data_IF_386286140261
#
_entry.id   IF_386286140261
#
_cell.length_a   1.000
_cell.length_b   1.000
_cell.length_c   1.000
_cell.angle_alpha   90.00
_cell.angle_beta   90.00
_cell.angle_gamma   90.00
#
_symmetry.space_group_name_H-M   'P 1'
#
loop_
_entity.id
_entity.type
_entity.pdbx_description
1 polymer ?
#
# COMPACT_ATOMS: atom_id res chain seq x y z
N UNK A 1 25.31 14.99 17.90
CA UNK A 1 24.14 14.24 18.44
C UNK A 1 23.22 14.39 16.83
N UNK A 2 23.48 13.56 15.69
CA UNK A 2 22.44 13.48 14.69
C UNK A 2 21.32 13.71 15.04
N UNK A 3 20.63 14.45 14.46
CA UNK A 3 19.21 14.76 14.33
C UNK A 3 19.17 14.21 12.85
N UNK A 4 18.12 13.56 12.83
CA UNK A 4 17.52 12.23 11.75
C UNK A 4 16.08 13.91 11.53
N UNK A 5 16.18 14.31 11.24
CA UNK A 5 14.11 15.02 10.74
C UNK A 5 13.50 13.93 10.18
N UNK A 6 12.94 13.27 11.28
CA UNK A 6 11.05 12.53 10.98
C UNK A 6 10.71 12.95 10.20
N UNK A 7 10.61 13.76 9.90
CA UNK A 7 9.61 14.73 8.33
C UNK A 7 10.15 14.97 7.16
N UNK A 8 11.25 14.75 6.95
CA UNK A 8 12.12 15.43 5.79
C UNK A 8 13.03 13.96 5.30
N UNK A 9 12.50 12.58 6.41
CA UNK A 9 14.12 11.59 6.31
C UNK A 9 14.77 11.85 5.31
N UNK A 10 15.84 12.44 5.98
CA UNK A 10 17.48 13.02 6.14
C UNK A 10 17.75 13.44 6.98
N UNK A 11 19.44 13.19 6.56
CA UNK A 11 20.33 13.62 8.10
C UNK A 11 20.86 14.98 7.90
N UNK A 12 20.51 16.21 8.66
CA UNK A 12 21.75 17.79 8.51
C UNK A 12 22.60 16.81 9.00
N UNK A 13 23.45 17.16 7.26
CA UNK A 13 24.82 16.66 7.85
C UNK A 13 25.36 18.49 8.54
N UNK A 14 25.56 18.45 9.83
CA UNK A 14 26.13 19.57 10.02
C UNK A 14 27.69 19.98 10.07
N UNK A 15 28.24 18.98 9.83
CA UNK A 15 29.55 19.78 9.07
C UNK A 15 30.52 17.91 9.27
N UNK A 16 31.82 18.14 8.62
CA UNK A 16 32.62 16.51 8.68
C UNK A 16 32.98 16.45 10.01
N UNK A 17 33.63 17.36 10.92
CA UNK A 17 33.62 17.22 12.06
C UNK A 17 32.52 16.39 13.47
N UNK A 18 31.27 16.82 13.25
CA UNK A 18 30.31 16.27 13.56
C UNK A 18 30.35 15.33 13.40
N UNK A 19 30.47 14.45 12.17
CA UNK A 19 30.41 12.83 11.97
C UNK A 19 31.36 12.10 12.46
N UNK A 20 32.92 12.80 12.41
CA UNK A 20 33.61 12.37 12.82
C UNK A 20 33.58 11.92 14.66
N UNK A 21 32.96 12.82 15.41
CA UNK A 21 32.43 12.95 16.83
C UNK A 21 31.78 11.63 16.65
N UNK A 22 30.56 11.44 15.58
CA UNK A 22 29.49 10.80 16.19
C UNK A 22 30.05 9.13 15.72
N UNK A 23 31.29 8.94 14.97
CA UNK A 23 31.83 7.95 14.74
C UNK A 23 32.54 7.47 15.68
N UNK A 24 33.60 8.12 16.23
CA UNK A 24 34.34 8.28 17.80
C UNK A 24 33.61 7.71 18.94
N UNK A 25 32.19 8.33 18.83
CA UNK A 25 31.46 8.22 20.27
C UNK A 25 30.16 6.55 19.88
N UNK A 26 30.57 6.13 18.68
CA UNK A 26 29.63 5.43 18.32
C UNK A 26 30.16 3.76 19.29
N UNK A 27 29.29 3.35 20.04
CA UNK A 27 29.32 2.55 20.70
C UNK A 27 29.00 0.46 20.35
N UNK A 28 29.96 0.40 19.56
CA UNK A 28 29.49 -0.81 18.60
C UNK A 28 29.58 -2.19 19.29
N UNK A 29 29.15 -2.10 20.79
CA UNK A 29 29.00 -2.90 21.71
C UNK A 29 27.35 -3.06 22.26
N UNK A 30 26.57 -1.69 21.76
CA UNK A 30 25.15 -1.27 22.06
C UNK A 30 24.76 -2.11 20.87
N UNK A 31 23.99 -3.09 20.60
CA UNK A 31 22.60 -3.37 19.71
C UNK A 31 21.10 -2.73 20.31
N UNK A 32 20.53 -2.31 19.78
CA UNK A 32 20.34 -2.34 17.70
C UNK A 32 21.39 -1.04 17.88
N UNK A 33 21.84 -1.39 16.70
CA UNK A 33 22.47 0.22 15.75
C UNK A 33 21.60 1.01 15.61
N UNK A 34 21.73 1.94 15.66
CA UNK A 34 20.67 2.87 14.61
C UNK A 34 21.65 3.77 13.19
N UNK A 35 21.31 2.32 12.63
CA UNK A 35 21.28 3.04 11.23
C UNK A 35 20.35 3.39 10.10
N UNK A 36 20.27 3.61 9.53
CA UNK A 36 19.71 4.00 8.32
C UNK A 36 18.32 3.57 8.20
N UNK A 37 18.41 1.74 8.33
CA UNK A 37 16.80 0.94 8.75
C UNK A 37 16.23 0.92 10.05
N UNK A 38 17.15 1.63 11.19
CA UNK A 38 16.16 1.87 12.22
C UNK A 38 15.62 2.95 12.52
N UNK A 39 16.28 4.48 12.06
CA UNK A 39 15.02 5.46 11.34
C UNK A 39 14.30 5.27 10.22
N UNK A 40 14.12 4.20 9.36
CA UNK A 40 13.48 4.26 8.33
C UNK A 40 12.11 3.37 8.82
N UNK A 41 12.28 2.57 9.79
CA UNK A 41 11.02 1.88 10.57
C UNK A 41 10.58 2.61 11.59
N UNK A 42 11.53 3.70 12.13
CA UNK A 42 10.76 4.70 13.25
C UNK A 42 9.87 5.47 12.08
N UNK A 43 10.36 6.21 11.17
CA UNK A 43 9.83 6.81 10.67
C UNK A 43 8.52 6.15 9.48
N UNK A 44 8.08 4.85 9.20
CA UNK A 44 7.30 4.43 8.57
C UNK A 44 6.29 3.89 9.22
N UNK A 45 6.61 3.40 11.16
CA UNK A 45 5.69 3.18 11.96
C UNK A 45 4.14 4.09 12.38
N UNK A 46 4.14 5.10 12.07
CA UNK A 46 2.85 6.13 12.61
C UNK A 46 2.44 6.16 11.18
N UNK A 47 2.74 6.02 9.89
CA UNK A 47 2.17 6.34 8.47
C UNK A 47 1.79 4.35 8.40
N UNK A 48 2.03 3.67 8.93
CA UNK A 48 1.96 2.09 8.99
C UNK A 48 0.83 1.88 9.85
N UNK A 49 0.50 2.39 11.07
CA UNK A 49 -0.35 2.39 11.96
C UNK A 49 -2.09 2.94 11.53
N UNK A 50 -1.46 4.34 10.71
CA UNK A 50 -2.25 5.19 10.02
C UNK A 50 -3.48 4.33 9.25
N UNK A 51 -2.61 3.79 8.03
CA UNK A 51 -3.00 3.33 7.15
C UNK A 51 -3.44 1.72 7.41
N UNK A 52 -3.25 0.66 8.19
CA UNK A 52 -3.86 -0.10 8.63
C UNK A 52 -5.09 0.16 9.41
N UNK A 53 -5.78 1.28 10.56
CA UNK A 53 -6.80 1.28 10.76
C UNK A 53 -7.43 1.90 9.56
N UNK A 54 -7.03 2.43 8.68
CA UNK A 54 -8.35 2.82 7.34
C UNK A 54 -7.60 2.90 5.86
N UNK A 55 -7.94 1.85 5.51
CA UNK A 55 -7.23 1.12 4.04
C UNK A 55 -7.84 2.32 3.15
N UNK A 56 -6.86 2.91 2.07
CA UNK A 56 -8.03 3.46 0.73
C UNK A 56 -8.86 2.55 -0.03
N UNK A 57 -9.70 3.10 -0.37
CA UNK A 57 -10.96 2.78 -0.77
C UNK A 57 -11.65 2.75 -1.83
N UNK A 58 -11.72 2.19 -3.29
CA UNK A 58 -12.79 2.89 -4.14
C UNK A 58 -14.43 2.57 -4.26
N UNK A 59 -14.93 2.72 -4.13
CA UNK A 59 -16.97 2.41 -4.43
C UNK A 59 -16.48 2.06 -6.19
N UNK A 60 -16.64 0.49 -6.22
CA UNK A 60 -17.20 0.15 -7.80
C UNK A 60 -18.60 -0.05 -8.73
N UNK A 61 -18.34 -0.23 -9.53
CA UNK A 61 -19.97 -0.82 -10.09
C UNK A 61 -20.20 -1.58 -10.53
N UNK A 62 -21.00 -2.65 -10.62
CA UNK A 62 -20.75 -3.55 -11.22
C UNK A 62 -22.36 -3.88 -11.87
N UNK A 63 -22.63 -4.25 -12.88
CA UNK A 63 -23.28 -4.61 -13.62
C UNK A 63 -23.67 -6.49 -13.32
N UNK A 64 -24.96 -6.40 -12.87
CA UNK A 64 -24.80 -7.93 -12.36
C UNK A 64 -26.64 -8.82 -12.80
N UNK A 65 -26.43 -9.71 -13.66
CA UNK A 65 -27.71 -10.53 -13.15
C UNK A 65 -28.30 -10.50 -11.62
N UNK A 66 -29.62 -10.32 -11.14
CA UNK A 66 -30.05 -10.45 -10.01
C UNK A 66 -31.74 -10.81 -9.90
N UNK A 67 -32.06 -11.16 -8.69
CA UNK A 67 -33.54 -11.51 -8.56
C UNK A 67 -33.81 -10.09 -8.37
N UNK A 68 -34.87 -10.23 -8.90
CA UNK A 68 -35.95 -8.59 -8.49
C UNK A 68 -35.53 -7.90 -7.18
N UNK A 69 -35.81 -8.71 -6.04
CA UNK A 69 -35.89 -8.16 -5.31
C UNK A 69 -34.52 -7.92 -4.62
N UNK A 70 -33.58 -8.51 -4.96
CA UNK A 70 -32.22 -7.79 -4.37
C UNK A 70 -32.03 -6.92 -5.77
N UNK A 71 -32.47 -6.46 -6.69
CA UNK A 71 -31.97 -5.16 -7.47
C UNK A 71 -32.40 -4.05 -7.05
N UNK A 72 -31.31 -3.25 -6.54
CA UNK A 72 -31.68 -1.68 -5.86
C UNK A 72 -31.34 -0.42 -6.12
N UNK A 73 -30.47 -0.47 -8.28
CA UNK A 73 -29.89 0.46 -8.79
C UNK A 73 -30.12 0.04 -10.16
N UNK A 74 -30.87 1.19 -11.06
CA UNK A 74 -31.15 1.10 -12.12
C UNK A 74 -30.24 2.12 -12.78
N UNK A 75 -29.25 1.55 -14.06
CA UNK A 75 -29.58 3.06 -14.68
C UNK A 75 -29.85 2.43 -16.64
N UNK A 76 -29.66 3.63 -17.29
CA UNK A 76 -29.86 3.67 -18.39
C UNK A 76 -29.60 2.03 -19.57
N UNK A 77 -28.00 1.55 -18.92
CA UNK A 77 -28.18 0.21 -19.65
C UNK A 77 -28.63 -0.87 -18.81
N UNK A 78 -29.06 -0.81 -17.95
CA UNK A 78 -29.87 -1.46 -17.28
C UNK A 78 -31.71 -1.77 -17.84
N UNK A 79 -32.05 -0.56 -18.31
CA UNK A 79 -33.09 -0.20 -18.85
C UNK A 79 -33.36 -0.51 -20.80
N UNK A 80 -31.99 -0.70 -21.43
CA UNK A 80 -31.44 -0.77 -22.38
C UNK A 80 -31.67 -2.70 -22.52
N UNK A 81 -30.75 -2.65 -21.39
CA UNK A 81 -31.29 -4.14 -21.24
C UNK A 81 -32.23 -5.05 -20.94
N UNK A 82 -32.94 -4.52 -20.58
CA UNK A 82 -34.58 -5.15 -19.95
C UNK A 82 -35.38 -4.70 -21.18
N UNK A 83 -35.18 -3.55 -21.86
CA UNK A 83 -36.03 -3.41 -23.22
C UNK A 83 -35.82 -4.38 -24.54
N UNK A 84 -34.50 -4.38 -24.54
CA UNK A 84 -33.98 -5.68 -25.25
C UNK A 84 -34.69 -7.22 -25.13
N UNK A 85 -35.06 -7.24 -24.20
CA UNK A 85 -35.74 -8.81 -23.94
C UNK A 85 -36.96 -8.71 -24.40
N UNK A 86 -37.29 -10.04 -24.89
CA UNK A 86 -38.55 -10.52 -25.58
C UNK A 86 -39.99 -10.51 -24.63
N UNK A 87 -40.64 -10.15 -25.26
CA UNK A 87 -42.19 -10.09 -24.32
C UNK A 87 -42.67 -8.44 -24.30
N UNK A 88 -44.18 -8.53 -24.46
CA UNK A 88 -44.55 -7.00 -24.60
C UNK A 88 -44.37 -6.12 -23.20
N UNK A 89 -45.06 -7.22 -22.02
CA UNK A 89 -45.13 -6.45 -20.94
C UNK A 89 -43.86 -6.96 -19.79
N UNK A 90 -43.67 -6.22 -19.14
CA UNK A 90 -42.59 -6.88 -17.72
C UNK A 90 -42.60 -7.62 -17.16
N UNK A 91 -43.89 -8.16 -17.48
CA UNK A 91 -43.73 -9.25 -16.80
C UNK A 91 -43.77 -10.49 -17.53
N UNK A 92 -43.92 -10.48 -18.69
CA UNK A 92 -42.97 -11.33 -19.63
C UNK A 92 -41.78 -11.08 -19.59
N UNK A 93 -41.08 -10.28 -19.76
CA UNK A 93 -39.87 -9.68 -19.99
C UNK A 93 -38.99 -10.49 -18.68
N UNK A 94 -39.90 -10.42 -17.36
CA UNK A 94 -38.83 -10.95 -16.12
C UNK A 94 -39.48 -12.37 -15.62
N UNK A 95 -39.88 -12.85 -16.22
CA UNK A 95 -40.69 -14.35 -16.43
C UNK A 95 -39.06 -15.45 -15.25
N UNK A 96 -38.25 -14.80 -15.67
CA UNK A 96 -36.97 -15.91 -15.18
C UNK A 96 -36.74 -14.98 -13.65
N UNK A 97 -37.40 -14.03 -12.78
CA UNK A 97 -37.30 -13.04 -12.05
C UNK A 97 -36.16 -12.71 -11.74
N UNK A 98 -35.15 -12.19 -12.55
CA UNK A 98 -33.69 -11.53 -12.89
C UNK A 98 -33.69 -10.84 -13.71
N UNK A 99 -32.87 -9.84 -13.21
CA UNK A 99 -32.72 -8.31 -14.00
C UNK A 99 -31.45 -8.24 -13.92
N UNK A 100 -30.74 -6.87 -14.55
CA UNK A 100 -29.77 -6.54 -14.59
C UNK A 100 -29.86 -5.37 -13.61
N UNK A 101 -28.79 -5.15 -12.94
CA UNK A 101 -28.55 -4.51 -11.80
C UNK A 101 -27.38 -3.89 -11.30
N UNK A 102 -27.12 -2.20 -10.98
CA UNK A 102 -26.11 -2.25 -10.35
C UNK A 102 -25.92 -2.79 -9.19
N UNK A 103 -24.66 -2.95 -9.08
CA UNK A 103 -24.20 -3.66 -7.61
C UNK A 103 -23.08 -2.71 -7.42
N UNK A 104 -23.09 -1.85 -6.40
CA UNK A 104 -21.95 -0.95 -5.52
C UNK A 104 -21.33 -2.23 -4.74
N UNK A 105 -19.81 -2.11 -4.61
CA UNK A 105 -19.14 -2.92 -3.96
C UNK A 105 -18.02 -2.05 -3.65
N UNK A 106 -17.24 -1.88 -2.01
CA UNK A 106 -16.14 -1.49 -1.78
C UNK A 106 -14.83 -2.35 -1.97
N UNK A 107 -14.03 -1.83 -2.72
CA UNK A 107 -12.69 -2.43 -3.25
C UNK A 107 -11.44 -1.83 -2.83
N UNK A 108 -10.91 -3.01 -1.93
CA UNK A 108 -9.82 -2.37 -1.38
C UNK A 108 -8.56 -2.60 -2.51
N UNK A 109 -8.23 -2.82 -3.09
CA UNK A 109 -7.30 -3.25 -4.19
C UNK A 109 -7.23 -2.16 -5.24
N UNK A 110 -6.74 -0.85 -4.10
CA UNK A 110 -6.42 0.11 -4.62
C UNK A 110 -4.81 0.20 -5.41
N UNK A 111 -4.22 1.14 -5.97
CA UNK A 111 -2.99 1.37 -6.63
C UNK A 111 -2.08 1.18 -5.23
N UNK A 112 -2.15 2.13 -4.44
CA UNK A 112 -1.61 2.48 -3.16
C UNK A 112 -1.50 1.16 -2.27
N UNK A 113 -2.98 0.59 -1.94
CA UNK A 113 -3.00 -0.65 -1.06
C UNK A 113 -2.07 -1.72 -1.90
N UNK A 114 -1.76 -1.88 -3.08
CA UNK A 114 -0.79 -2.27 -3.44
C UNK A 114 0.64 -2.56 -3.65
N UNK A 115 0.89 -0.81 -3.24
CA UNK A 115 2.27 -0.32 -3.20
C UNK A 115 2.81 -0.52 -1.88
N UNK A 116 1.84 -0.78 -0.86
CA UNK A 116 2.43 -0.71 0.95
C UNK A 116 2.40 -2.31 0.93
N UNK A 117 1.71 -3.17 0.15
CA UNK A 117 1.64 -4.06 0.31
C UNK A 117 2.83 -5.02 0.50
N UNK A 118 3.43 -4.41 -0.95
CA UNK A 118 4.92 -4.84 -1.98
C UNK A 118 5.92 -4.15 -1.00
N UNK A 119 6.12 -2.86 -0.37
CA UNK A 119 6.46 -2.41 0.68
C UNK A 119 6.93 -3.01 1.85
N UNK A 120 5.71 -3.43 2.45
CA UNK A 120 5.62 -4.04 3.67
C UNK A 120 6.19 -5.44 3.94
N UNK A 121 6.49 -6.03 2.49
CA UNK A 121 6.89 -7.35 1.98
C UNK A 121 8.56 -7.16 2.46
N UNK A 122 8.80 -6.55 1.55
CA UNK A 122 10.09 -6.43 1.41
C UNK A 122 11.13 -5.26 2.86
N UNK A 123 10.56 -4.67 3.42
CA UNK A 123 10.73 -3.98 5.17
C UNK A 123 10.82 -5.51 5.94
N UNK A 124 9.82 -6.33 5.83
CA UNK A 124 9.67 -7.61 6.93
C UNK A 124 10.49 -8.69 6.42
N UNK A 125 10.93 -8.55 5.09
CA UNK A 125 12.17 -9.10 4.36
C UNK A 125 13.57 -8.69 4.98
N UNK A 126 13.72 -7.50 4.91
CA UNK A 126 14.94 -6.92 5.62
C UNK A 126 15.09 -7.08 6.71
N UNK A 127 13.80 -6.75 7.90
CA UNK A 127 14.21 -6.41 9.24
C UNK A 127 14.69 -7.94 9.72
N UNK A 128 13.79 -8.87 8.91
CA UNK A 128 13.89 -10.42 9.11
C UNK A 128 15.81 -11.02 9.20
N UNK A 129 16.59 -10.18 8.49
CA UNK A 129 18.05 -10.44 8.15
C UNK A 129 18.74 -9.80 9.63
N UNK A 130 18.21 -8.82 10.20
CA UNK A 130 18.60 -8.26 11.29
C UNK A 130 18.91 -8.53 12.76
N UNK A 131 19.76 -8.52 13.71
CA UNK A 131 19.69 -9.15 15.00
C UNK A 131 18.56 -8.72 15.87
N UNK A 132 18.79 -10.02 16.60
CA UNK A 132 16.94 -10.21 17.36
C UNK A 132 16.49 -9.17 18.07
N UNK A 133 17.82 -8.53 18.52
CA UNK A 133 17.70 -6.81 19.16
C UNK A 133 17.24 -5.81 18.84
N UNK A 134 17.41 -5.67 17.14
CA UNK A 134 16.88 -4.77 16.51
C UNK A 134 15.23 -5.63 16.07
N UNK A 135 14.69 -6.31 16.46
CA UNK A 135 13.76 -7.23 15.89
C UNK A 135 12.41 -6.64 17.27
N UNK A 136 13.34 -7.08 18.41
CA UNK A 136 12.72 -6.20 19.34
C UNK A 136 12.34 -5.09 19.67
N UNK A 137 13.26 -4.51 19.22
CA UNK A 137 12.75 -2.64 19.16
C UNK A 137 11.54 -2.53 18.49
N UNK A 138 10.95 -3.35 17.01
CA UNK A 138 10.11 -3.01 16.42
C UNK A 138 9.57 -4.40 16.40
N UNK A 139 9.33 -4.96 16.99
CA UNK A 139 8.26 -6.18 17.55
C UNK A 139 6.55 -5.64 17.38
N UNK A 140 6.20 -4.66 17.97
CA UNK A 140 4.95 -4.10 17.50
C UNK A 140 4.77 -3.65 16.32
N UNK A 141 5.49 -3.27 15.24
CA UNK A 141 5.45 -2.90 13.87
C UNK A 141 5.15 -3.99 13.28
N UNK A 142 6.34 -4.99 13.52
CA UNK A 142 6.44 -6.34 13.12
C UNK A 142 5.25 -6.81 12.95
N UNK A 143 4.50 -7.57 14.27
CA UNK A 143 3.08 -7.79 14.24
C UNK A 143 2.24 -7.43 13.52
N UNK A 144 2.12 -5.75 13.54
CA UNK A 144 1.44 -5.45 13.20
C UNK A 144 1.03 -5.66 11.44
N UNK A 145 2.51 -4.97 10.80
CA UNK A 145 2.39 -5.87 9.54
C UNK A 145 2.22 -7.23 8.94
N UNK A 146 2.56 -8.20 9.91
CA UNK A 146 2.52 -9.54 9.48
C UNK A 146 0.80 -10.03 10.17
N UNK A 147 0.28 -9.06 10.70
CA UNK A 147 -1.15 -9.40 11.14
C UNK A 147 -2.01 -8.83 9.94
N UNK A 148 -1.61 -7.60 9.48
CA UNK A 148 -2.36 -7.42 8.15
C UNK A 148 -2.43 -8.18 7.10
N UNK A 149 -0.94 -9.25 6.60
CA UNK A 149 -0.83 -9.72 5.70
C UNK A 149 -1.12 -10.95 5.71
N UNK A 150 -1.53 -11.55 7.11
CA UNK A 150 -2.44 -12.66 7.09
C UNK A 150 -3.84 -12.36 7.31
N UNK A 151 -4.26 -10.89 7.41
CA UNK A 151 -6.05 -10.75 7.00
C UNK A 151 -6.72 -10.84 5.88
N UNK A 152 -7.60 -11.39 5.77
CA UNK A 152 -8.85 -11.33 4.90
C UNK A 152 -8.54 -10.20 3.71
N UNK A 153 -8.49 -9.28 4.27
CA UNK A 153 -8.41 -8.03 3.33
C UNK A 153 -7.04 -7.87 2.80
N UNK A 154 -5.75 -8.10 3.44
CA UNK A 154 -4.65 -8.22 2.42
C UNK A 154 -4.72 -9.24 1.19
N UNK A 155 -5.55 -10.59 1.52
CA UNK A 155 -5.81 -11.34 0.31
C UNK A 155 -6.31 -10.57 -0.61
N UNK A 156 -7.29 -10.07 -0.74
CA UNK A 156 -8.04 -9.05 -1.83
C UNK A 156 -6.77 -8.04 -2.60
N UNK A 157 -5.83 -7.81 -1.83
CA UNK A 157 -4.74 -7.10 -2.58
C UNK A 157 -3.83 -7.94 -3.58
N UNK A 158 -4.18 -7.18 -4.67
CA UNK A 158 -3.29 -7.90 -5.69
C UNK A 158 -1.91 -7.51 -5.50
N UNK A 159 -0.90 -7.90 -5.04
CA UNK A 159 0.32 -7.05 -5.33
C UNK A 159 0.99 -7.42 -6.65
N UNK A 160 1.22 -8.28 -7.43
CA UNK A 160 1.50 -8.91 -8.36
C UNK A 160 0.81 -7.96 -9.81
N UNK A 161 -0.31 -7.09 -9.33
CA UNK A 161 -0.90 -5.92 -10.70
C UNK A 161 0.23 -4.88 -10.79
N UNK A 162 0.75 -4.77 -12.33
CA UNK A 162 1.20 -3.57 -12.40
C UNK A 162 0.92 -2.03 -11.61
N UNK A 163 1.49 -1.74 -10.80
CA UNK A 163 1.40 -0.04 -10.26
C UNK A 163 1.54 0.77 -10.88
N UNK A 164 0.82 1.40 -11.50
CA UNK A 164 0.74 2.90 -12.39
C UNK A 164 1.15 4.13 -11.32
N UNK A 165 1.83 4.67 -12.48
CA UNK A 165 2.47 5.95 -11.30
C UNK A 165 1.01 6.91 -11.23
N UNK A 166 0.57 7.15 -9.99
CA UNK A 166 -0.75 7.34 -9.84
C UNK A 166 -0.21 8.74 -8.59
N UNK A 167 -0.70 10.33 -9.30
CA UNK A 167 -0.08 11.12 -8.52
C UNK A 167 -0.54 11.37 -7.40
N UNK A 168 -1.74 10.58 -6.78
CA UNK A 168 -2.31 10.54 -5.69
C UNK A 168 -1.52 9.99 -4.50
N UNK A 169 -0.61 8.86 -5.47
CA UNK A 169 0.64 8.53 -3.99
C UNK A 169 1.64 9.75 -3.29
N UNK A 170 1.77 10.63 -4.28
CA UNK A 170 2.08 11.97 -3.64
C UNK A 170 1.26 13.10 -2.78
N UNK A 171 0.43 13.17 -3.14
CA UNK A 171 -0.76 13.82 -2.13
C UNK A 171 -1.57 13.34 -1.09
N UNK A 172 -1.59 11.25 -1.00
CA UNK A 172 -1.78 11.26 0.17
C UNK A 172 -0.38 11.21 1.62
N UNK A 173 -1.14 11.92 2.72
CA UNK A 173 0.02 12.21 3.51
C UNK A 173 0.43 10.55 3.93
N UNK A 174 -0.12 9.55 4.91
CA UNK A 174 0.66 8.38 5.15
C UNK A 174 1.35 7.52 4.00
N UNK A 175 0.88 7.78 2.41
CA UNK A 175 1.01 6.56 1.43
C UNK A 175 2.17 7.58 0.76
N UNK A 176 2.43 8.87 0.94
CA UNK A 176 3.35 9.85 0.45
C UNK A 176 4.79 9.39 1.47
N UNK A 177 4.42 9.26 2.90
CA UNK A 177 5.31 8.47 3.96
C UNK A 177 5.89 7.78 3.42
N UNK A 178 5.00 6.32 3.20
CA UNK A 178 6.03 5.48 2.88
C UNK A 178 6.49 5.24 1.31
N UNK A 179 5.95 5.60 0.01
CA UNK A 179 6.66 6.20 -0.57
C UNK A 179 7.54 6.72 -0.74
N UNK A 180 8.10 7.04 0.01
CA UNK A 180 9.35 7.87 0.36
C UNK A 180 10.44 6.96 1.27
N UNK A 181 9.86 6.57 2.36
CA UNK A 181 11.02 5.46 2.99
C UNK A 181 11.27 4.28 2.12
N UNK A 182 10.09 4.13 0.55
CA UNK A 182 10.42 3.05 -0.18
C UNK A 182 11.95 3.47 -1.19
N UNK A 183 11.92 4.91 -1.29
CA UNK A 183 12.84 5.49 -2.11
C UNK A 183 14.05 5.15 -1.33
N UNK A 184 14.34 5.84 0.12
CA UNK A 184 15.02 5.88 0.68
C UNK A 184 16.01 4.90 0.82
N UNK A 185 15.13 3.13 0.94
CA UNK A 185 15.52 1.84 1.06
C UNK A 185 16.04 1.62 -0.45
N UNK A 186 16.17 2.07 -1.71
CA UNK A 186 16.50 2.20 -2.68
C UNK A 186 17.79 3.11 -2.95
N UNK A 187 17.10 4.21 -2.72
CA UNK A 187 18.53 5.36 -2.84
C UNK A 187 20.03 4.84 -2.67
N UNK A 188 20.33 3.83 -1.87
CA UNK A 188 21.43 3.47 -0.81
C UNK A 188 21.96 2.95 -2.03
N UNK A 189 21.50 2.29 -2.65
CA UNK A 189 21.85 1.07 -3.92
C UNK A 189 21.78 2.18 -5.74
N UNK A 190 22.72 3.25 -5.52
CA UNK A 190 23.20 4.00 -6.28
C UNK A 190 22.20 4.31 -7.25
N UNK A 191 21.85 6.11 -7.57
CA UNK A 191 21.30 6.87 -8.54
C UNK A 191 21.47 6.56 -9.35
N UNK A 192 20.62 5.56 -10.09
CA UNK A 192 20.57 4.74 -11.47
C UNK A 192 19.41 3.89 -11.94
N UNK A 193 18.30 4.26 -11.34
CA UNK A 193 16.97 3.70 -12.01
C UNK A 193 15.59 5.26 -12.23
N UNK A 194 15.63 5.78 -13.03
CA UNK A 194 14.60 6.47 -13.67
C UNK A 194 13.41 5.80 -13.38
N UNK A 195 12.54 6.69 -12.73
CA UNK A 195 10.52 6.37 -12.39
C UNK A 195 10.67 5.23 -13.60
N UNK A 196 11.35 5.23 -14.77
CA UNK A 196 10.15 5.05 -16.12
C UNK A 196 11.29 3.62 -16.15
N UNK A 197 12.45 3.18 -15.30
CA UNK A 197 13.07 2.03 -15.62
C UNK A 197 12.64 1.01 -14.19
N UNK A 198 12.24 1.93 -13.08
CA UNK A 198 11.59 1.00 -12.05
C UNK A 198 10.28 0.28 -12.61
N UNK A 199 9.73 0.56 -13.84
CA UNK A 199 8.41 -0.11 -14.37
C UNK A 199 8.71 -1.03 -15.40
N UNK A 200 10.38 -1.36 -15.92
CA UNK A 200 10.39 -1.88 -17.27
C UNK A 200 11.04 -2.97 -16.59
N UNK A 201 11.56 -3.38 -15.01
CA UNK A 201 12.11 -4.44 -14.28
C UNK A 201 11.13 -5.28 -14.36
N UNK A 202 9.57 -5.38 -14.11
CA UNK A 202 8.74 -5.76 -13.80
C UNK A 202 7.88 -6.56 -14.96
N UNK A 203 8.95 -6.31 -16.22
CA UNK A 203 8.47 -7.64 -17.62
C UNK A 203 9.50 -8.21 -17.48
N UNK A 204 10.22 -9.03 -16.76
CA UNK A 204 11.19 -9.95 -16.65
C UNK A 204 11.08 -11.18 -15.58
N UNK A 205 10.21 -11.34 -14.81
CA UNK A 205 9.77 -12.30 -14.35
C UNK A 205 8.33 -13.00 -13.61
#
# INVERSE_FOLDING_TARGET
MLFFDDFSASFEYRDLFSVLENIAQFDYEKKPYKDDLYFLCKFVDPALKAIFSNLNTNICRKHLKMPLEKAREFDAKCVLHLAKRPGRSLKEKLCDNKVLSVKRYVNVNTHENRFLKRFIKELLKIIHWREIEFQQVFEESIFSITSFLKSGVAQQIDEKQAIMPNNLLHFHKHYKRIFKAHDWLYDGVGSLMNLDQIFYLECLY
#
